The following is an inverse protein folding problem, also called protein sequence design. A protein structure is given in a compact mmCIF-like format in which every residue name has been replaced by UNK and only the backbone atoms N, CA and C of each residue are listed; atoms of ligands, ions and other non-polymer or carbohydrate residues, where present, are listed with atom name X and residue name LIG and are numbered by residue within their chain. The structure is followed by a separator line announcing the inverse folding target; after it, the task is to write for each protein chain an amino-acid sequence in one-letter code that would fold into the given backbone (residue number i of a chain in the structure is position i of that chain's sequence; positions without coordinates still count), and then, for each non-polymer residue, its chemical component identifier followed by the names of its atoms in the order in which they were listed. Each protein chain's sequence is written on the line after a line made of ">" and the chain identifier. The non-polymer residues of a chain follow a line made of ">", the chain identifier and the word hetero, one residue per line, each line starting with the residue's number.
data_IF_285260651340
#
_entry.id   IF_285260651340
#
_cell.length_a   1.000
_cell.length_b   1.000
_cell.length_c   1.000
_cell.angle_alpha   90.00
_cell.angle_beta   90.00
_cell.angle_gamma   90.00
#
_symmetry.space_group_name_H-M   'P 1'
#
loop_
_entity.id
_entity.type
_entity.pdbx_description
1 polymer ?
#
# COMPACT_ATOMS: atom_id res chain seq x y z
N UNK A 1 32.48 2.25 7.62
CA UNK A 1 33.41 1.37 6.16
C UNK A 1 32.23 0.88 5.51
N UNK A 2 30.79 0.19 6.08
CA UNK A 2 29.11 -0.15 5.18
C UNK A 2 29.41 0.59 4.16
N UNK A 3 28.97 2.00 4.21
CA UNK A 3 28.70 3.44 3.48
C UNK A 3 29.53 3.19 1.68
N UNK A 4 30.77 2.95 2.37
CA UNK A 4 31.95 2.94 0.96
C UNK A 4 30.95 1.88 -0.38
N UNK A 5 31.15 0.65 0.59
CA UNK A 5 30.41 -0.48 -0.01
C UNK A 5 29.47 -0.37 -0.88
N UNK A 6 28.44 0.05 -0.22
CA UNK A 6 26.99 0.29 -0.79
C UNK A 6 27.22 1.75 -1.84
N UNK A 7 27.88 2.72 -1.72
CA UNK A 7 28.38 3.60 -2.93
C UNK A 7 29.00 3.18 -4.28
N UNK A 8 29.84 2.17 -3.84
CA UNK A 8 30.35 1.31 -4.86
C UNK A 8 29.83 0.31 -5.87
N UNK A 9 28.78 -0.21 -4.85
CA UNK A 9 27.72 -1.08 -5.58
C UNK A 9 27.08 0.23 -6.35
N UNK A 10 26.55 1.25 -5.96
CA UNK A 10 25.51 1.51 -6.66
C UNK A 10 26.29 2.16 -7.78
N UNK A 11 27.54 2.93 -7.71
CA UNK A 11 27.98 3.08 -9.24
C UNK A 11 28.31 2.08 -10.35
N UNK A 12 28.22 0.86 -9.52
CA UNK A 12 28.64 -0.24 -10.67
C UNK A 12 27.02 -0.43 -11.19
N UNK A 13 26.24 -0.18 -10.18
CA UNK A 13 24.86 -0.27 -11.08
C UNK A 13 24.80 0.39 -12.08
N UNK A 14 25.10 1.43 -12.00
CA UNK A 14 24.31 2.75 -12.67
C UNK A 14 25.29 2.44 -14.21
N UNK A 15 26.76 1.93 -13.75
CA UNK A 15 27.33 2.12 -14.99
C UNK A 15 27.15 1.17 -16.15
N UNK A 16 26.50 -0.21 -15.23
CA UNK A 16 25.83 -1.25 -16.30
C UNK A 16 25.04 -0.75 -16.89
N UNK A 17 24.12 -0.18 -16.40
CA UNK A 17 22.46 0.08 -16.31
C UNK A 17 23.13 1.10 -17.95
N UNK A 18 23.91 2.12 -17.73
CA UNK A 18 24.35 3.13 -18.85
C UNK A 18 24.65 2.11 -20.07
N UNK A 19 26.25 1.49 -19.63
CA UNK A 19 26.46 0.57 -20.76
C UNK A 19 24.97 -0.40 -21.28
N UNK A 20 24.75 -0.77 -20.82
CA UNK A 20 23.59 -1.52 -21.41
C UNK A 20 22.34 -0.78 -22.82
N UNK A 21 22.25 0.55 -21.83
CA UNK A 21 21.24 1.60 -22.42
C UNK A 21 21.96 2.24 -23.92
N UNK A 22 23.03 2.54 -23.98
CA UNK A 22 23.94 3.24 -25.19
C UNK A 22 24.95 2.53 -25.99
N UNK A 23 25.07 1.07 -25.19
CA UNK A 23 26.05 0.62 -26.22
C UNK A 23 25.45 -0.65 -26.51
N UNK A 24 23.98 -1.10 -26.53
CA UNK A 24 23.65 -2.89 -26.87
C UNK A 24 22.16 -2.48 -27.26
N UNK A 25 22.10 -3.04 -28.64
CA UNK A 25 20.23 -3.04 -29.22
C UNK A 25 19.44 -3.20 -28.36
N UNK A 26 19.69 -3.72 -26.99
CA UNK A 26 18.72 -4.08 -25.93
C UNK A 26 17.99 -3.02 -25.73
N UNK A 27 18.53 -1.97 -25.83
CA UNK A 27 18.15 -0.21 -24.84
C UNK A 27 16.56 -0.37 -25.03
N UNK A 28 15.98 -0.59 -26.38
CA UNK A 28 14.56 -0.38 -26.64
C UNK A 28 13.38 -1.23 -25.50
N UNK A 29 14.18 -2.59 -25.42
CA UNK A 29 13.36 -3.92 -24.22
C UNK A 29 14.07 -3.70 -23.08
N UNK A 30 14.94 -3.23 -22.96
CA UNK A 30 15.00 -2.48 -21.39
C UNK A 30 14.22 -1.32 -21.06
N UNK A 31 13.67 -0.49 -21.74
CA UNK A 31 13.09 0.94 -21.35
C UNK A 31 11.72 0.38 -21.65
N UNK A 32 11.00 -0.70 -22.39
CA UNK A 32 10.04 -1.92 -22.46
C UNK A 32 9.83 -2.33 -20.89
N UNK A 33 10.50 -2.95 -21.08
CA UNK A 33 10.76 -3.71 -19.12
C UNK A 33 10.26 -2.74 -18.27
N UNK A 34 11.41 -1.95 -17.86
CA UNK A 34 10.82 -0.47 -17.00
C UNK A 34 9.68 0.24 -16.96
N UNK A 35 9.30 0.34 -18.07
CA UNK A 35 8.21 0.98 -17.97
C UNK A 35 6.78 -0.10 -17.94
N UNK A 36 6.79 -1.41 -18.28
CA UNK A 36 6.17 -2.14 -18.12
C UNK A 36 5.89 -2.81 -16.16
N UNK A 37 7.07 -2.63 -15.73
CA UNK A 37 7.42 -2.48 -14.13
C UNK A 37 6.70 -1.47 -13.74
N UNK A 38 6.71 -0.52 -14.09
CA UNK A 38 6.18 0.79 -13.35
C UNK A 38 4.44 0.54 -13.84
N UNK A 39 3.93 0.36 -14.93
CA UNK A 39 2.87 -0.15 -15.37
C UNK A 39 2.21 -0.90 -14.18
N UNK A 40 2.36 -1.93 -14.27
CA UNK A 40 2.54 -3.45 -13.30
C UNK A 40 2.28 -3.07 -11.86
N UNK A 41 3.59 -2.40 -11.82
CA UNK A 41 3.09 -1.66 -10.48
C UNK A 41 1.93 -0.41 -9.60
N UNK A 42 1.67 0.02 -11.03
CA UNK A 42 0.66 1.20 -10.56
C UNK A 42 -0.77 0.29 -10.88
N UNK A 43 -1.04 -0.82 -11.92
CA UNK A 43 -2.39 -1.45 -12.05
C UNK A 43 -2.15 -2.71 -10.93
N UNK A 44 -1.18 -3.21 -10.45
CA UNK A 44 -0.95 -4.07 -9.18
C UNK A 44 -1.75 -3.25 -7.81
N UNK A 45 -1.68 -2.13 -7.73
CA UNK A 45 -2.02 -1.49 -6.14
C UNK A 45 -3.87 -1.53 -7.02
N UNK A 46 -3.70 -0.78 -7.72
CA UNK A 46 -5.31 -0.45 -8.50
C UNK A 46 -6.04 -1.79 -8.06
N UNK A 47 -5.50 -3.11 -9.12
CA UNK A 47 -5.85 -4.69 -8.60
C UNK A 47 -6.01 -5.04 -7.30
N UNK A 48 -5.24 -4.69 -6.61
CA UNK A 48 -5.32 -5.16 -5.17
C UNK A 48 -6.49 -4.08 -4.36
N UNK A 49 -6.20 -2.75 -4.60
CA UNK A 49 -7.86 -2.05 -4.42
C UNK A 49 -9.16 -2.24 -4.86
N UNK A 50 -8.83 -2.60 -5.92
CA UNK A 50 -10.57 -3.33 -6.64
C UNK A 50 -10.91 -4.54 -6.10
N UNK A 51 -9.83 -5.36 -5.41
CA UNK A 51 -10.07 -6.95 -4.60
C UNK A 51 -10.47 -6.64 -3.65
N UNK A 52 -10.06 -5.69 -2.59
CA UNK A 52 -10.74 -5.43 -1.56
C UNK A 52 -12.31 -4.70 -1.04
N UNK A 53 -12.34 -3.97 -2.89
CA UNK A 53 -13.68 -3.26 -2.90
C UNK A 53 -14.85 -4.52 -2.96
N UNK A 54 -14.46 -5.08 -3.73
CA UNK A 54 -14.67 -6.85 -4.55
C UNK A 54 -15.52 -7.93 -3.07
N UNK A 55 -14.36 -7.78 -2.02
CA UNK A 55 -14.46 -8.66 -1.60
C UNK A 55 -14.85 -7.77 0.27
N UNK A 56 -15.05 -6.85 0.37
CA UNK A 56 -15.96 -6.11 1.43
C UNK A 56 -17.32 -6.08 0.89
N UNK A 57 -18.21 -6.80 1.48
CA UNK A 57 -19.30 -7.15 1.12
C UNK A 57 -20.18 -5.54 1.70
N UNK A 58 -20.94 -4.93 0.51
CA UNK A 58 -21.40 -3.68 0.81
C UNK A 58 -21.78 -2.91 2.46
N UNK A 59 -20.69 -2.07 2.83
CA UNK A 59 -21.28 -1.62 4.12
C UNK A 59 -22.46 -1.71 4.96
N UNK A 60 -22.47 -2.53 6.07
CA UNK A 60 -23.77 -2.98 6.61
C UNK A 60 -24.34 -1.38 6.91
N UNK A 61 -26.13 -0.92 6.20
CA UNK A 61 -26.83 0.16 6.25
C UNK A 61 -26.31 0.85 8.06
N UNK A 62 -26.14 1.84 8.09
CA UNK A 62 -25.84 3.02 8.50
C UNK A 62 -26.56 2.60 9.94
N UNK A 63 -27.72 2.36 9.59
CA UNK A 63 -29.17 2.37 10.99
C UNK A 63 -28.69 1.23 11.88
N UNK A 64 -27.97 -0.14 11.74
CA UNK A 64 -26.97 -0.49 12.41
C UNK A 64 -26.25 -0.70 13.38
N UNK A 65 -25.15 0.56 12.79
CA UNK A 65 -23.94 0.65 13.20
C UNK A 65 -25.09 2.04 14.71
N UNK A 66 -25.33 2.92 14.22
CA UNK A 66 -26.20 3.91 14.87
C UNK A 66 -26.71 3.35 16.12
N UNK A 67 -27.74 2.25 16.30
CA UNK A 67 -28.32 1.58 17.07
C UNK A 67 -27.46 0.86 17.87
N UNK A 68 -26.41 0.24 17.48
CA UNK A 68 -25.30 -0.52 18.62
C UNK A 68 -24.66 0.80 19.17
N UNK A 69 -23.97 1.95 18.77
CA UNK A 69 -23.55 3.37 19.08
C UNK A 69 -24.95 3.72 20.09
N UNK A 70 -25.74 3.78 19.94
CA UNK A 70 -27.10 4.35 20.64
C UNK A 70 -27.25 3.01 22.15
N UNK A 71 -27.45 2.06 21.64
CA UNK A 71 -27.55 0.92 22.93
C UNK A 71 -26.19 0.88 23.81
N UNK A 72 -25.14 0.89 23.20
CA UNK A 72 -23.76 1.21 24.12
C UNK A 72 -23.91 2.22 25.21
N UNK A 73 -23.81 3.73 24.44
CA UNK A 73 -24.21 4.83 25.20
C UNK A 73 -25.50 4.89 26.32
N UNK A 74 -26.17 4.60 25.87
CA UNK A 74 -27.07 4.42 27.02
C UNK A 74 -27.22 2.96 27.95
N UNK A 75 -26.60 2.17 27.68
CA UNK A 75 -25.65 1.50 28.73
C UNK A 75 -24.51 1.99 29.32
N UNK A 76 -23.75 2.82 29.17
CA UNK A 76 -23.03 3.71 29.93
C UNK A 76 -23.44 4.66 30.66
N UNK A 77 -24.57 5.30 30.38
CA UNK A 77 -25.15 6.22 30.86
C UNK A 77 -26.08 5.93 32.11
N UNK A 78 -25.91 4.76 32.66
CA UNK A 78 -27.42 3.88 33.17
C UNK A 78 -27.30 3.40 34.03
N UNK A 79 -25.41 3.27 34.81
CA UNK A 79 -25.39 3.06 36.14
C UNK A 79 -23.71 2.34 36.24
N UNK A 80 -23.16 3.11 37.55
CA UNK A 80 -23.46 3.57 38.53
C UNK A 80 -22.83 4.57 39.25
N UNK A 81 -22.85 5.67 39.02
CA UNK A 81 -22.30 6.55 40.09
C UNK A 81 -23.11 6.77 41.43
N UNK A 82 -23.00 5.40 42.24
CA UNK A 82 -23.40 5.68 43.79
C UNK A 82 -22.91 4.26 44.19
N UNK A 83 -21.64 4.12 44.64
CA UNK A 83 -21.13 3.71 45.74
C UNK A 83 -19.61 3.73 45.94
N UNK A 84 -19.23 4.95 46.44
CA UNK A 84 -17.80 5.06 46.97
C UNK A 84 -17.85 6.30 47.91
N UNK A 85 -18.28 6.18 48.98
CA UNK A 85 -18.22 7.37 50.43
C UNK A 85 -18.08 6.13 51.40
#
# INVERSE_FOLDING_TARGET
>A
MIGWGLLAISIIVVLIYAYVLFFTPYSGLLMQLTLLIAVAGVFGILGWIGYTLATTPPPKPIEEIEKEIEEEAKKESSGPQSQSS
#
